data_IF_853903628282
#
_entry.id   IF_853903628282
#
_cell.length_a   1.000
_cell.length_b   1.000
_cell.length_c   1.000
_cell.angle_alpha   90.00
_cell.angle_beta   90.00
_cell.angle_gamma   90.00
#
_symmetry.space_group_name_H-M   'P 1'
#
loop_
_entity.id
_entity.type
_entity.pdbx_description
1 polymer ?
#
# COMPACT_ATOMS: atom_id res chain seq x y z
N UNK A 1 3.44 -3.51 -29.54
CA UNK A 1 3.27 -2.22 -28.59
C UNK A 1 4.25 -2.07 -27.80
N UNK A 2 4.30 -1.02 -27.19
CA UNK A 2 5.28 -0.82 -26.13
C UNK A 2 4.88 -1.53 -24.71
N UNK A 3 6.12 -2.13 -23.87
CA UNK A 3 5.72 -2.73 -22.73
C UNK A 3 5.93 -1.16 -21.58
N UNK A 4 4.55 -1.23 -20.71
CA UNK A 4 4.45 -0.13 -19.80
C UNK A 4 4.98 -0.46 -18.31
N UNK A 5 5.06 0.70 -17.83
CA UNK A 5 4.93 0.33 -16.30
C UNK A 5 4.83 1.72 -15.51
N UNK A 6 4.54 1.55 -14.10
CA UNK A 6 4.00 2.17 -13.17
C UNK A 6 4.01 1.85 -11.68
N UNK A 7 3.80 2.84 -10.97
CA UNK A 7 3.71 2.69 -9.48
C UNK A 7 2.75 2.95 -8.93
N UNK A 8 1.91 2.51 -8.23
CA UNK A 8 0.56 2.58 -7.46
C UNK A 8 0.67 2.41 -5.86
N UNK A 9 0.78 3.50 -5.17
CA UNK A 9 0.24 3.44 -4.07
C UNK A 9 -1.37 3.28 -3.49
N UNK A 10 -1.06 2.01 -2.67
CA UNK A 10 -2.18 1.88 -2.28
C UNK A 10 -2.64 2.78 -0.84
N UNK A 11 -3.90 3.48 -0.26
CA UNK A 11 -3.92 4.34 1.15
C UNK A 11 -5.14 4.22 1.36
N UNK A 12 -5.51 4.59 2.83
CA UNK A 12 -6.44 4.36 3.52
C UNK A 12 -6.65 4.13 4.86
N UNK A 13 -7.53 4.20 5.53
CA UNK A 13 -6.84 4.26 6.64
C UNK A 13 -6.60 2.95 7.31
N UNK A 14 -6.34 2.72 8.78
CA UNK A 14 -5.70 1.28 9.14
C UNK A 14 -7.27 0.61 8.96
N UNK A 15 -6.78 -0.59 9.15
CA UNK A 15 -7.81 -2.15 8.61
C UNK A 15 -8.99 -2.12 7.26
N UNK A 16 -8.87 -0.93 6.88
CA UNK A 16 -9.82 -0.98 5.35
C UNK A 16 -10.08 -1.65 4.34
N UNK A 17 -8.89 -2.90 4.48
CA UNK A 17 -9.00 -3.86 4.17
C UNK A 17 -7.77 -4.03 2.69
N UNK A 18 -6.88 -2.92 2.69
CA UNK A 18 -5.60 -2.84 1.87
C UNK A 18 -4.68 -3.99 1.62
N UNK A 19 -4.19 -4.76 2.19
CA UNK A 19 -3.40 -5.89 2.52
C UNK A 19 -4.05 -6.91 1.72
N UNK A 20 -5.73 -6.93 1.89
CA UNK A 20 -6.49 -8.06 0.94
C UNK A 20 -6.32 -7.72 -0.11
N UNK A 21 -6.86 -6.43 -0.83
CA UNK A 21 -6.86 -6.01 -2.00
C UNK A 21 -5.95 -6.14 -2.53
N UNK A 22 -4.79 -5.72 -2.57
CA UNK A 22 -2.78 -6.36 -2.65
C UNK A 22 -2.57 -7.97 -2.47
N UNK A 23 -3.05 -8.27 -1.77
CA UNK A 23 -2.92 -9.77 -2.35
C UNK A 23 -3.76 -10.79 -3.11
N UNK A 24 -5.06 -10.29 -3.48
CA UNK A 24 -6.12 -10.94 -4.07
C UNK A 24 -5.73 -10.09 -5.91
N UNK A 25 -5.16 -8.89 -5.66
CA UNK A 25 -4.32 -8.26 -7.37
C UNK A 25 -3.16 -9.35 -7.74
N UNK A 26 -2.08 -9.23 -6.60
CA UNK A 26 -1.07 -10.38 -7.29
C UNK A 26 -1.19 -12.15 -7.19
N UNK A 27 -1.97 -12.26 -6.85
CA UNK A 27 -2.90 -13.75 -6.49
C UNK A 27 -1.54 -14.76 -5.67
N UNK A 28 -1.20 -13.70 -5.01
CA UNK A 28 -0.48 -14.66 -4.06
C UNK A 28 -0.58 -14.14 -2.37
N UNK A 29 -0.30 -14.70 -1.26
CA UNK A 29 -0.43 -14.06 0.53
C UNK A 29 1.14 -13.20 0.27
N UNK A 30 1.05 -12.08 0.11
CA UNK A 30 2.62 -11.08 -0.02
C UNK A 30 2.37 -10.60 1.30
N UNK A 31 1.45 -10.04 1.51
CA UNK A 31 1.16 -8.99 2.93
C UNK A 31 1.18 -9.56 4.22
N UNK A 32 0.90 -9.11 5.09
CA UNK A 32 0.87 -9.67 6.32
C UNK A 32 -0.58 -9.35 6.48
N UNK A 33 -1.87 -10.05 6.50
CA UNK A 33 -3.02 -10.05 7.13
C UNK A 33 -3.19 -9.60 8.63
N UNK A 34 -4.15 -9.15 9.40
CA UNK A 34 -4.41 -8.98 10.47
C UNK A 34 -5.32 -8.17 11.25
N UNK A 35 -6.17 -8.45 11.88
CA UNK A 35 -6.93 -7.49 12.92
C UNK A 35 -6.24 -6.59 13.40
N UNK A 36 -4.92 -6.66 14.22
CA UNK A 36 -4.51 -5.66 15.01
C UNK A 36 -3.75 -4.61 14.03
N UNK A 37 -4.14 -3.70 14.52
CA UNK A 37 -3.47 -2.60 13.70
C UNK A 37 -1.87 -2.51 13.84
N UNK A 38 -1.43 -1.63 12.93
CA UNK A 38 0.02 -1.51 12.55
C UNK A 38 0.77 -3.04 12.08
N UNK A 39 0.19 -3.51 10.98
CA UNK A 39 1.14 -4.73 10.27
C UNK A 39 2.18 -4.62 9.76
N UNK A 40 1.78 -3.66 8.65
CA UNK A 40 2.86 -3.16 7.71
C UNK A 40 3.39 -2.05 8.10
N UNK A 41 4.55 -2.68 8.85
CA UNK A 41 5.88 -1.86 9.56
C UNK A 41 7.32 -1.39 8.21
N UNK A 42 7.33 -2.40 7.24
CA UNK A 42 8.02 -1.90 6.30
C UNK A 42 7.29 -1.53 5.27
N UNK A 43 7.89 -0.84 3.97
CA UNK A 43 7.65 -1.33 3.10
C UNK A 43 7.25 -2.16 1.92
N UNK A 44 6.37 -2.92 1.60
CA UNK A 44 6.33 -3.84 0.86
C UNK A 44 5.96 -3.63 -0.61
N UNK A 45 6.82 -3.95 -1.47
CA UNK A 45 6.56 -3.68 -2.91
C UNK A 45 5.67 -5.14 -3.97
N UNK A 46 4.25 -5.29 -3.89
CA UNK A 46 4.05 -6.29 -4.91
C UNK A 46 4.19 -5.99 -6.48
N UNK A 47 4.52 -6.92 -7.09
CA UNK A 47 4.87 -6.75 -8.23
C UNK A 47 3.69 -7.91 -8.90
N UNK A 48 2.92 -7.11 -10.17
CA UNK A 48 1.75 -8.06 -10.80
C UNK A 48 2.59 -7.53 -12.54
N UNK A 49 3.46 -8.46 -13.20
CA UNK A 49 4.35 -8.19 -13.99
C UNK A 49 3.15 -9.21 -15.29
N UNK A 50 2.63 -8.88 -16.54
CA UNK A 50 2.43 -9.32 -17.31
C UNK A 50 2.80 -9.18 -18.82
N UNK A 51 2.57 -9.59 -20.01
CA UNK A 51 3.43 -9.94 -21.32
C UNK A 51 3.78 -8.08 -21.93
N UNK A 52 2.83 -7.45 -21.71
CA UNK A 52 2.46 -5.82 -21.91
C UNK A 52 2.69 -5.13 -20.42
N UNK A 53 2.52 -5.32 -19.40
CA UNK A 53 2.64 -4.33 -18.73
C UNK A 53 3.31 -4.78 -16.76
N UNK A 54 3.46 -4.28 -16.31
CA UNK A 54 4.27 -4.16 -14.84
C UNK A 54 3.76 -2.81 -13.84
N UNK A 55 2.58 -3.77 -13.47
CA UNK A 55 2.31 -2.88 -12.17
C UNK A 55 2.84 -3.33 -10.52
N UNK A 56 3.72 -2.11 -9.69
CA UNK A 56 4.21 -2.01 -8.64
C UNK A 56 3.28 -1.41 -7.93
N UNK A 57 2.89 -2.07 -6.90
CA UNK A 57 1.76 -1.80 -5.53
C UNK A 57 2.66 -1.31 -4.25
N UNK A 58 3.23 0.02 -3.97
CA UNK A 58 3.80 0.52 -3.06
C UNK A 58 2.65 -0.38 -1.60
N UNK A 59 2.91 -0.85 -0.34
CA UNK A 59 2.30 -0.76 0.41
C UNK A 59 2.81 0.21 1.20
N UNK A 60 1.61 1.18 2.05
CA UNK A 60 2.04 1.96 2.75
C UNK A 60 1.35 1.56 4.18
N UNK A 61 1.91 2.11 4.98
CA UNK A 61 1.27 2.02 6.76
C UNK A 61 -0.07 2.87 6.46
N UNK A 62 -1.00 2.38 7.52
CA UNK A 62 -2.53 3.06 7.46
C UNK A 62 -1.70 4.73 7.65
N UNK A 63 -2.48 5.57 7.54
CA UNK A 63 -2.50 6.61 7.72
C UNK A 63 -3.50 7.24 9.49
N UNK A 64 -2.54 7.54 10.24
CA UNK A 64 -3.45 7.70 11.45
C UNK A 64 -3.68 9.17 12.03
N UNK A 65 -4.36 8.80 11.96
CA UNK A 65 -5.20 10.53 12.60
C UNK A 65 -4.84 10.56 13.96
N UNK A 66 -4.64 11.47 14.93
CA UNK A 66 -4.93 12.00 16.55
C UNK A 66 -3.62 11.29 17.67
N UNK A 67 -2.68 10.38 17.51
CA UNK A 67 -2.13 9.79 18.78
C UNK A 67 -0.72 10.48 18.06
N UNK A 68 0.10 11.15 19.02
CA UNK A 68 1.28 11.50 19.78
C UNK A 68 2.37 10.71 19.85
N UNK A 69 2.38 9.42 19.33
CA UNK A 69 3.31 8.46 19.40
C UNK A 69 4.40 8.35 18.12
N UNK A 70 5.68 8.11 18.86
CA UNK A 70 6.71 7.83 17.93
C UNK A 70 6.36 7.46 16.23
N UNK A 71 5.92 6.28 16.85
CA UNK A 71 5.87 5.15 15.64
C UNK A 71 4.86 5.73 14.84
N UNK A 72 3.64 6.25 14.80
CA UNK A 72 2.49 7.13 14.13
C UNK A 72 3.71 8.49 13.28
N UNK A 73 4.46 8.68 13.73
CA UNK A 73 4.86 9.70 12.63
C UNK A 73 5.91 9.59 11.85
N UNK A 74 6.42 8.14 12.08
CA UNK A 74 7.34 7.33 10.86
C UNK A 74 6.17 7.15 10.24
N UNK A 75 5.07 6.20 10.54
CA UNK A 75 4.36 5.37 9.45
C UNK A 75 3.53 6.82 8.71
N UNK A 76 3.29 7.94 9.10
CA UNK A 76 2.48 8.66 8.43
C UNK A 76 4.11 9.50 7.67
N UNK A 77 4.51 9.45 7.91
CA UNK A 77 6.14 9.63 6.85
C UNK A 77 6.37 9.30 5.80
N UNK A 78 6.04 7.73 6.33
CA UNK A 78 6.49 6.53 4.78
C UNK A 78 5.27 6.82 3.78
N UNK A 79 4.36 6.98 4.62
CA UNK A 79 2.44 7.23 3.83
C UNK A 79 2.94 8.09 2.83
N UNK A 80 3.46 9.42 3.63
CA UNK A 80 3.17 10.67 2.90
C UNK A 80 4.45 10.64 1.82
N UNK A 81 5.24 10.02 1.77
CA UNK A 81 6.63 9.28 0.78
C UNK A 81 5.79 8.91 -0.10
N UNK A 82 5.39 7.87 -0.14
CA UNK A 82 4.87 7.41 -0.89
C UNK A 82 3.76 7.56 -1.80
N UNK A 83 3.14 8.66 -1.11
CA UNK A 83 2.37 9.76 -2.49
C UNK A 83 3.03 10.23 -3.04
N UNK A 84 4.11 10.79 -3.15
CA UNK A 84 4.79 11.61 -3.68
C UNK A 84 6.00 10.80 -4.98
N UNK A 85 6.02 9.63 -4.55
CA UNK A 85 6.90 8.71 -5.58
C UNK A 85 6.20 7.97 -6.73
N UNK A 86 4.61 7.86 -6.62
CA UNK A 86 3.67 7.02 -7.49
C UNK A 86 3.42 7.81 -8.99
N UNK A 87 2.74 7.06 -9.61
CA UNK A 87 1.99 7.35 -10.90
C UNK A 87 0.42 7.54 -10.44
N UNK A 88 -0.19 6.62 -9.80
CA UNK A 88 -1.36 6.17 -9.42
C UNK A 88 -1.17 6.30 -7.61
N UNK A 89 -2.34 6.84 -7.60
CA UNK A 89 -3.40 6.88 -5.78
C UNK A 89 -4.70 5.72 -6.10
N UNK A 90 -4.71 4.75 -5.44
CA UNK A 90 -5.84 3.85 -5.15
C UNK A 90 -6.37 4.08 -4.08
N UNK A 91 -6.96 4.78 -3.25
CA UNK A 91 -7.85 5.01 -2.49
C UNK A 91 -9.19 4.15 -1.85
N UNK A 92 -8.47 3.60 -0.96
CA UNK A 92 -9.25 2.55 -0.49
C UNK A 92 -10.66 2.78 0.87
N UNK A 93 -11.64 3.27 0.97
CA UNK A 93 -12.58 3.72 1.66
C UNK A 93 -13.54 1.86 2.23
N UNK A 94 -14.00 2.12 3.43
CA UNK A 94 -14.84 1.40 4.30
C UNK A 94 -15.88 2.05 4.48
N UNK A 95 -17.64 1.46 3.91
CA UNK A 95 -18.79 2.18 4.37
C UNK A 95 -19.20 1.96 6.17
#
# INVERSE_FOLDING_TARGET
MSFQSGFIAVIGRPNVGKSTLVNELIGQKLSITSHRPQTTRHRIHAIDTRDNYQMVFVDTPGIHMGNKKAINSYMNRAASSSIKDVDIILWLVET
#
